data_IF_805814148069
#
_entry.id   IF_805814148069
#
_cell.length_a   1.000
_cell.length_b   1.000
_cell.length_c   1.000
_cell.angle_alpha   90.00
_cell.angle_beta   90.00
_cell.angle_gamma   90.00
#
_symmetry.space_group_name_H-M   'P 1'
#
loop_
_entity.id
_entity.type
_entity.pdbx_description
1 polymer ?
#
# COMPACT_ATOMS: atom_id res chain seq x y z
N UNK A 1 -11.11 -15.81 0.50
CA UNK A 1 -10.47 -14.50 0.04
C UNK A 1 -11.19 -13.74 -0.85
N UNK A 2 -10.98 -12.60 -0.43
CA UNK A 2 -11.86 -11.32 -1.25
C UNK A 2 -11.30 -10.74 -1.89
N UNK A 3 -9.92 -11.30 -2.04
CA UNK A 3 -8.86 -10.29 -3.02
C UNK A 3 -7.70 -11.01 -2.14
N UNK A 4 -6.62 -10.90 -3.03
CA UNK A 4 -5.37 -11.22 -3.06
C UNK A 4 -4.22 -10.25 -4.00
N UNK A 5 -3.34 -9.59 -3.07
CA UNK A 5 -2.19 -8.83 -4.08
C UNK A 5 -1.03 -9.93 -4.06
N UNK A 6 0.04 -9.57 -4.45
CA UNK A 6 1.13 -9.54 -4.43
C UNK A 6 1.97 -8.65 -4.71
N UNK A 7 3.42 -8.42 -4.13
CA UNK A 7 4.23 -6.88 -4.57
C UNK A 7 3.79 -5.72 -4.38
N UNK A 8 3.21 -5.22 -3.37
CA UNK A 8 2.32 -4.15 -3.49
C UNK A 8 3.15 -2.92 -2.77
N UNK A 9 3.21 -2.03 -3.53
CA UNK A 9 3.96 -0.83 -3.51
C UNK A 9 2.88 0.19 -3.45
N UNK A 10 3.49 0.86 -2.29
CA UNK A 10 2.66 2.14 -2.31
C UNK A 10 3.62 3.13 -1.91
N UNK A 11 3.22 4.79 -2.76
CA UNK A 11 3.84 6.02 -2.70
C UNK A 11 2.98 7.03 -2.01
N UNK A 12 3.77 7.43 -1.10
CA UNK A 12 2.62 8.34 -0.90
C UNK A 12 3.61 9.97 -0.69
N UNK A 13 2.45 10.80 -1.52
CA UNK A 13 3.07 12.08 -1.28
C UNK A 13 2.49 13.38 -0.92
N UNK A 14 3.23 14.09 -0.17
CA UNK A 14 2.69 15.12 -0.04
C UNK A 14 1.91 16.23 -0.98
N UNK A 15 1.05 17.60 -1.02
CA UNK A 15 0.51 18.19 -1.66
C UNK A 15 1.57 19.20 -2.57
N UNK A 16 3.12 19.04 -2.48
CA UNK A 16 4.01 19.68 -2.92
C UNK A 16 4.69 18.39 -4.22
N UNK A 17 4.00 16.70 -4.03
CA UNK A 17 4.05 16.21 -5.00
C UNK A 17 5.69 15.26 -4.65
N UNK A 18 5.57 15.94 -3.14
CA UNK A 18 7.30 15.07 -2.57
C UNK A 18 7.21 13.97 -2.10
N UNK A 19 7.85 12.90 -2.17
CA UNK A 19 7.41 11.56 -0.98
C UNK A 19 7.97 11.94 0.21
N UNK A 20 6.79 11.37 0.70
CA UNK A 20 6.52 11.49 2.38
C UNK A 20 7.27 9.95 3.05
N UNK A 21 6.90 8.91 2.22
CA UNK A 21 6.91 7.56 2.28
C UNK A 21 6.67 6.54 1.32
N UNK A 22 7.29 5.71 1.60
CA UNK A 22 6.88 4.28 0.17
C UNK A 22 6.82 3.20 1.44
N UNK A 23 6.19 2.29 1.00
CA UNK A 23 5.96 1.16 1.58
C UNK A 23 5.75 -0.07 0.63
N UNK A 24 6.51 -1.05 0.55
CA UNK A 24 6.54 -2.75 -0.22
C UNK A 24 5.99 -3.91 1.00
N UNK A 25 5.41 -4.86 0.44
CA UNK A 25 4.71 -5.90 0.80
C UNK A 25 4.53 -6.60 0.16
N UNK A 26 5.15 -8.59 0.94
CA UNK A 26 4.60 -9.27 -0.14
C UNK A 26 3.79 -9.84 -0.21
N UNK A 27 3.26 -9.67 0.10
CA UNK A 27 1.32 -10.20 -0.07
C UNK A 27 0.62 -8.96 0.78
N UNK A 28 -0.73 -8.94 -0.02
CA UNK A 28 -2.04 -8.20 0.71
C UNK A 28 -3.37 -8.99 0.40
N UNK A 29 -3.41 -8.79 1.57
CA UNK A 29 -5.06 -9.76 1.50
C UNK A 29 -6.44 -8.99 1.89
N UNK A 30 -7.23 -9.14 1.53
CA UNK A 30 -8.38 -8.02 1.81
C UNK A 30 -9.39 -8.97 2.86
N UNK A 31 -9.45 -8.24 4.00
CA UNK A 31 -10.24 -9.03 4.96
C UNK A 31 -11.63 -8.52 4.78
N UNK A 32 -12.90 -9.34 4.86
CA UNK A 32 -14.38 -8.38 5.09
C UNK A 32 -14.27 -7.28 5.90
N UNK A 33 -13.90 -6.55 6.69
CA UNK A 33 -13.98 -5.16 7.68
C UNK A 33 -13.32 -3.98 6.87
N UNK A 34 -13.44 -4.59 4.96
CA UNK A 34 -12.59 -3.32 4.09
C UNK A 34 -11.48 -2.87 4.00
N UNK A 35 -10.75 -3.56 4.81
CA UNK A 35 -9.08 -3.72 5.35
C UNK A 35 -7.80 -4.53 4.47
N UNK A 36 -6.99 -4.11 3.64
CA UNK A 36 -5.73 -4.45 3.69
C UNK A 36 -4.98 -5.16 4.73
N UNK A 37 -4.71 -6.78 4.99
CA UNK A 37 -3.98 -7.11 5.69
C UNK A 37 -2.67 -7.17 4.79
N UNK A 38 -1.01 -6.43 4.92
CA UNK A 38 -0.07 -6.51 4.01
C UNK A 38 0.73 -7.43 5.31
N UNK A 39 1.59 -8.78 4.65
CA UNK A 39 2.72 -8.74 5.00
C UNK A 39 3.84 -8.84 4.55
N UNK A 40 5.50 -9.08 5.34
CA UNK A 40 6.76 -8.84 5.20
C UNK A 40 6.87 -7.50 4.59
N UNK A 41 6.27 -6.34 6.11
CA UNK A 41 6.06 -4.88 5.46
C UNK A 41 7.50 -4.31 5.31
N UNK A 42 8.24 -3.60 4.18
CA UNK A 42 9.47 -2.81 4.51
C UNK A 42 8.54 -0.87 4.17
N UNK A 43 8.32 -0.39 5.39
CA UNK A 43 8.21 1.34 5.49
C UNK A 43 9.55 1.93 5.46
N UNK A 44 9.69 2.76 4.34
CA UNK A 44 10.62 3.72 4.24
C UNK A 44 9.57 5.45 4.25
N UNK A 45 10.11 6.29 5.92
CA UNK A 45 9.58 7.20 5.77
C UNK A 45 10.42 8.68 6.13
N UNK A 46 10.41 9.46 5.05
CA UNK A 46 11.43 10.62 4.69
C UNK A 46 10.61 11.12 5.90
N UNK A 47 11.80 11.87 7.02
CA UNK A 47 11.76 13.44 7.93
C UNK A 47 11.74 14.98 7.32
N UNK A 48 11.35 15.71 7.95
CA UNK A 48 11.46 16.78 7.18
C UNK A 48 12.42 17.49 6.84
N UNK A 49 13.48 16.67 7.44
CA UNK A 49 14.94 17.25 7.29
C UNK A 49 15.91 16.50 6.44
N UNK A 50 15.05 15.72 5.62
CA UNK A 50 15.33 14.92 4.44
C UNK A 50 16.04 13.48 4.44
N UNK A 51 16.42 13.11 6.25
CA UNK A 51 16.75 12.29 6.53
C UNK A 51 15.45 10.70 6.32
N UNK A 52 15.96 9.41 6.07
CA UNK A 52 14.95 8.51 5.97
C UNK A 52 14.93 7.28 7.20
N UNK A 53 14.20 6.58 7.96
CA UNK A 53 13.80 5.94 8.81
C UNK A 53 13.08 4.48 7.90
N UNK A 54 13.88 3.35 8.00
CA UNK A 54 13.08 2.01 7.84
C UNK A 54 12.35 1.47 8.74
N UNK A 55 11.30 0.97 8.40
CA UNK A 55 10.58 0.26 9.76
C UNK A 55 9.95 -1.00 8.93
N UNK A 56 10.07 -2.48 10.06
CA UNK A 56 10.01 -3.65 9.54
C UNK A 56 9.06 -4.42 10.31
N UNK A 57 8.19 -4.57 9.28
CA UNK A 57 6.45 -5.08 10.04
C UNK A 57 5.82 -6.47 9.76
N UNK A 58 6.34 -7.19 10.15
CA UNK A 58 5.73 -8.77 10.13
C UNK A 58 3.92 -8.66 9.10
N UNK A 59 3.41 -7.58 9.25
CA UNK A 59 2.11 -7.67 8.89
C UNK A 59 2.21 -6.29 9.31
N UNK A 60 0.61 -5.35 8.46
CA UNK A 60 0.40 -4.36 9.20
C UNK A 60 -1.37 -4.19 8.33
N UNK A 61 -2.01 -3.65 8.98
CA UNK A 61 -3.12 -2.87 8.35
C UNK A 61 -3.27 -1.71 7.95
N UNK A 62 -3.74 -1.61 6.65
CA UNK A 62 -3.55 -0.99 5.79
C UNK A 62 -5.29 -0.77 5.03
N UNK A 63 -5.45 0.94 5.07
CA UNK A 63 -6.90 1.25 4.68
C UNK A 63 -6.34 1.78 3.03
N UNK A 64 -6.64 1.16 2.17
CA UNK A 64 -6.48 1.34 0.70
C UNK A 64 -7.60 2.15 0.23
N UNK A 65 -7.77 2.45 -0.56
CA UNK A 65 -8.56 3.48 -1.36
C UNK A 65 -9.32 1.98 -2.61
N UNK A 66 -8.50 1.22 -2.71
CA UNK A 66 -8.89 0.22 -3.99
C UNK A 66 -9.47 -1.17 -3.22
N UNK A 67 -10.83 -1.06 -3.07
CA UNK A 67 -11.46 -1.89 -2.73
C UNK A 67 -11.43 -3.55 -4.04
N UNK A 68 -11.27 -4.45 -3.68
CA UNK A 68 -11.30 -5.27 -4.55
C UNK A 68 -12.00 -5.17 -6.28
N UNK A 69 -13.10 -4.70 -5.76
CA UNK A 69 -14.47 -4.59 -6.73
C UNK A 69 -13.60 -3.26 -7.94
N UNK A 70 -12.54 -2.51 -7.69
CA UNK A 70 -11.80 -2.10 -8.64
C UNK A 70 -10.38 -2.62 -9.31
N UNK A 71 -10.46 -3.11 -8.26
CA UNK A 71 -8.69 -4.52 -9.04
C UNK A 71 -9.05 -4.50 -10.58
N UNK A 72 -9.89 -4.91 -10.69
CA UNK A 72 -10.96 -5.66 -11.78
C UNK A 72 -11.78 -4.75 -12.93
N UNK A 73 -11.80 -3.46 -12.62
CA UNK A 73 -12.42 -2.16 -13.48
C UNK A 73 -11.02 -1.64 -14.04
N UNK A 74 -10.09 -1.83 -13.78
CA UNK A 74 -8.92 -0.68 -14.38
C UNK A 74 -8.15 -1.97 -15.13
N UNK A 75 -8.23 -2.82 -15.65
CA UNK A 75 -7.93 -3.97 -16.78
C UNK A 75 -8.28 -4.13 -17.42
N UNK A 76 -9.35 -3.33 -17.87
CA UNK A 76 -10.57 -3.34 -18.99
C UNK A 76 -10.59 -1.69 -19.19
N UNK A 77 -9.70 -1.40 -20.57
CA UNK A 77 -9.88 0.00 -21.10
C UNK A 77 -11.15 0.43 -20.78
N UNK A 78 -11.31 1.75 -20.44
CA UNK A 78 -12.98 2.17 -20.51
C UNK A 78 -12.94 2.57 -21.88
N UNK A 79 -13.99 1.96 -22.51
CA UNK A 79 -14.80 2.50 -23.83
C UNK A 79 -15.05 3.67 -24.36
#
# INVERSE_FOLDING_TARGET
>A
SMGQLKQVQVIDLNEKYRITQTLSAQTGEFSANQQWTLDQVNQVQIQPDGSAVLKRYPSTQMQLALQPRFVQIVTVAPE
#
